data_IF_655262509088
#
_entry.id   IF_655262509088
#
_cell.length_a   1.000
_cell.length_b   1.000
_cell.length_c   1.000
_cell.angle_alpha   90.00
_cell.angle_beta   90.00
_cell.angle_gamma   90.00
#
_symmetry.space_group_name_H-M   'P 1'
#
loop_
_entity.id
_entity.type
_entity.pdbx_description
1 polymer ?
#
# COMPACT_ATOMS: atom_id res chain seq x y z
N UNK A 1 -6.34 -15.47 13.13
CA UNK A 1 -5.84 -14.76 12.44
C UNK A 1 -5.74 -13.63 13.74
N UNK A 2 -4.45 -13.43 14.34
CA UNK A 2 -4.73 -12.95 15.96
C UNK A 2 -4.63 -11.76 16.10
N UNK A 3 -4.10 -11.16 14.73
CA UNK A 3 -4.22 -9.53 14.82
C UNK A 3 -4.98 -8.75 14.75
N UNK A 4 -6.40 -9.47 14.00
CA UNK A 4 -7.86 -8.59 14.33
C UNK A 4 -8.61 -9.00 15.13
N UNK A 5 -8.97 -8.48 16.04
CA UNK A 5 -10.00 -8.90 16.91
C UNK A 5 -11.48 -8.97 16.71
N UNK A 6 -11.77 -7.89 15.74
CA UNK A 6 -13.25 -7.73 14.98
C UNK A 6 -13.42 -9.23 14.23
N UNK A 7 -14.68 -9.05 13.49
CA UNK A 7 -15.35 -9.90 12.14
C UNK A 7 -14.89 -9.42 11.35
N UNK A 8 -14.19 -10.64 10.34
CA UNK A 8 -13.60 -10.45 8.70
C UNK A 8 -14.75 -10.41 8.09
N UNK A 9 -15.28 -9.40 6.84
CA UNK A 9 -16.37 -10.18 5.93
C UNK A 9 -15.78 -10.62 5.03
N UNK A 10 -16.53 -11.10 3.94
CA UNK A 10 -16.15 -11.57 2.67
C UNK A 10 -15.55 -11.08 2.11
N UNK A 11 -13.86 -11.80 1.93
CA UNK A 11 -13.18 -10.72 1.36
C UNK A 11 -13.66 -10.27 -0.19
N UNK A 12 -12.69 -9.42 -1.11
CA UNK A 12 -12.20 -9.30 -2.45
C UNK A 12 -10.90 -10.04 -2.35
N UNK A 13 -11.10 -11.02 -3.45
CA UNK A 13 -10.14 -11.87 -3.53
C UNK A 13 -8.91 -11.25 -4.80
N UNK A 14 -8.37 -11.29 -5.13
CA UNK A 14 -7.27 -10.89 -6.36
C UNK A 14 -6.25 -12.11 -6.81
N UNK A 15 -6.52 -13.32 -7.40
CA UNK A 15 -6.24 -14.12 -8.61
C UNK A 15 -4.62 -14.10 -9.23
N UNK A 16 -4.37 -14.96 -9.63
CA UNK A 16 -2.96 -15.22 -10.56
C UNK A 16 -3.90 -14.49 -11.78
N UNK A 17 -5.16 -14.55 -12.20
CA UNK A 17 -5.60 -14.19 -13.49
C UNK A 17 -5.70 -12.63 -13.24
N UNK A 18 -5.91 -12.20 -12.04
CA UNK A 18 -6.62 -10.94 -12.07
C UNK A 18 -5.19 -9.77 -12.10
N UNK A 19 -3.99 -10.50 -12.24
CA UNK A 19 -2.49 -9.97 -12.27
C UNK A 19 -2.01 -9.97 -12.83
N UNK A 20 -2.37 -10.79 -14.06
CA UNK A 20 -1.68 -11.24 -15.13
C UNK A 20 -1.04 -9.83 -16.48
N UNK A 21 -2.01 -9.00 -16.11
CA UNK A 21 -1.42 -7.76 -16.57
C UNK A 21 -0.34 -7.29 -16.14
N UNK A 22 -0.14 -7.24 -14.92
CA UNK A 22 0.97 -6.65 -14.06
C UNK A 22 2.39 -7.77 -13.60
N UNK A 23 1.81 -9.02 -14.23
CA UNK A 23 3.18 -9.52 -13.84
C UNK A 23 4.34 -9.25 -15.08
N UNK A 24 5.62 -9.60 -14.57
CA UNK A 24 6.94 -9.74 -15.66
C UNK A 24 6.67 -10.59 -16.21
N UNK A 25 6.17 -12.00 -15.97
CA UNK A 25 6.07 -13.18 -17.07
C UNK A 25 4.70 -13.64 -17.34
N UNK A 26 4.00 -12.84 -17.61
CA UNK A 26 2.58 -13.46 -17.40
C UNK A 26 2.22 -14.56 -17.90
N UNK A 27 3.27 -15.43 -18.22
CA UNK A 27 2.82 -16.32 -19.60
C UNK A 27 2.84 -18.15 -18.67
N UNK A 28 3.25 -17.88 -17.44
CA UNK A 28 3.15 -19.07 -16.64
C UNK A 28 1.77 -19.75 -16.08
N UNK A 29 1.66 -21.09 -15.97
CA UNK A 29 0.53 -22.04 -16.05
C UNK A 29 -0.15 -21.76 -14.80
N UNK A 30 0.55 -20.83 -13.72
CA UNK A 30 -0.21 -21.15 -12.14
C UNK A 30 -1.26 -20.51 -12.11
N UNK A 31 -2.35 -20.80 -11.08
CA UNK A 31 -3.56 -20.01 -10.93
C UNK A 31 -3.93 -20.27 -9.41
N UNK A 32 -5.14 -19.46 -9.16
CA UNK A 32 -5.29 -19.42 -7.52
C UNK A 32 -5.70 -17.90 -6.90
N UNK A 33 -5.91 -17.81 -5.66
CA UNK A 33 -5.93 -16.60 -5.29
C UNK A 33 -4.12 -16.33 -4.73
N UNK A 34 -3.91 -14.89 -4.60
CA UNK A 34 -2.88 -13.97 -4.15
C UNK A 34 -2.64 -13.34 -2.80
N UNK A 35 -4.03 -12.51 -2.86
CA UNK A 35 -4.16 -11.56 -1.73
C UNK A 35 -5.82 -11.79 -1.56
N UNK A 36 -6.19 -11.46 -0.36
CA UNK A 36 -7.03 -10.81 0.41
C UNK A 36 -7.67 -9.68 0.66
N UNK A 37 -8.52 -8.67 0.65
CA UNK A 37 -8.76 -7.71 1.19
C UNK A 37 -10.50 -7.45 1.81
N UNK A 38 -9.91 -7.24 3.30
CA UNK A 38 -11.17 -6.90 4.04
C UNK A 38 -11.06 -5.34 4.10
N UNK A 39 -12.04 -4.88 3.58
CA UNK A 39 -12.53 -3.34 4.01
C UNK A 39 -13.93 -2.72 4.66
N UNK A 40 -13.42 -1.66 4.73
CA UNK A 40 -15.01 -1.23 5.34
C UNK A 40 -14.33 -1.78 7.27
N UNK A 41 -13.80 -1.91 7.51
CA UNK A 41 -13.58 -3.14 8.98
C UNK A 41 -13.57 -1.62 10.58
N UNK A 42 -13.88 -2.36 10.86
CA UNK A 42 -14.43 -1.55 12.30
C UNK A 42 -14.71 -2.04 13.28
N UNK A 43 -14.13 -2.27 14.77
CA UNK A 43 -14.18 -2.93 15.87
C UNK A 43 -15.64 -3.33 16.45
N UNK A 44 -15.81 -1.38 16.87
CA UNK A 44 -17.32 -1.53 17.22
C UNK A 44 -18.27 -0.48 16.10
N UNK A 45 -19.48 -0.47 16.44
CA UNK A 45 -20.35 0.50 15.61
C UNK A 45 -20.21 1.77 15.69
N UNK A 46 -19.43 2.47 16.85
CA UNK A 46 -18.85 3.48 17.46
C UNK A 46 -17.67 3.79 16.52
N UNK A 47 -16.59 3.04 16.47
CA UNK A 47 -15.60 3.12 15.54
C UNK A 47 -15.46 3.37 14.16
N UNK A 48 -16.88 2.88 13.58
CA UNK A 48 -17.46 2.68 12.37
C UNK A 48 -17.96 4.41 11.88
N UNK A 49 -18.65 4.56 12.57
CA UNK A 49 -19.67 5.86 13.03
C UNK A 49 -18.02 7.11 12.86
N UNK A 50 -17.37 6.71 13.44
CA UNK A 50 -16.37 7.91 13.20
C UNK A 50 -15.35 7.76 12.23
N UNK A 51 -15.02 6.54 11.74
CA UNK A 51 -14.87 6.48 10.33
C UNK A 51 -15.13 7.31 9.32
N UNK A 52 -16.73 6.83 9.05
CA UNK A 52 -17.63 7.17 8.44
C UNK A 52 -17.76 8.53 8.19
N UNK A 53 -17.96 9.33 9.85
CA UNK A 53 -18.04 10.74 9.89
C UNK A 53 -16.35 11.99 9.46
N UNK A 54 -15.30 10.70 9.74
CA UNK A 54 -13.92 11.18 9.07
C UNK A 54 -13.39 11.02 7.67
N UNK A 55 -14.62 10.45 6.88
CA UNK A 55 -14.58 10.33 5.41
C UNK A 55 -13.40 9.51 5.24
N UNK A 56 -13.10 8.56 6.23
CA UNK A 56 -11.83 7.62 5.67
C UNK A 56 -12.20 6.32 6.34
N UNK A 57 -11.12 5.10 5.63
CA UNK A 57 -11.96 3.98 6.00
C UNK A 57 -10.61 3.03 5.94
N UNK A 58 -10.51 1.99 7.18
CA UNK A 58 -9.94 0.79 7.63
C UNK A 58 -9.95 0.35 7.11
N UNK A 59 -8.94 -0.60 6.09
CA UNK A 59 -9.14 -1.48 5.64
C UNK A 59 -7.72 -3.20 6.14
N UNK A 60 -8.02 -4.36 6.24
CA UNK A 60 -6.88 -5.12 5.60
C UNK A 60 -6.81 -5.88 4.60
N UNK A 61 -5.38 -5.64 4.12
CA UNK A 61 -4.96 -7.02 3.10
C UNK A 61 -4.20 -8.16 3.41
N UNK A 62 -4.18 -9.34 3.48
CA UNK A 62 -3.31 -10.54 3.19
C UNK A 62 -2.84 -10.88 2.13
N UNK A 63 -1.14 -10.82 1.95
CA UNK A 63 -0.53 -11.47 0.81
C UNK A 63 -0.29 -12.92 0.94
N UNK A 64 -0.40 -13.76 0.41
CA UNK A 64 -0.11 -15.00 0.79
C UNK A 64 1.44 -14.84 0.27
N UNK A 65 2.43 -16.11 0.70
CA UNK A 65 3.73 -15.95 0.71
C UNK A 65 3.95 -17.22 -0.63
N UNK A 66 5.31 -16.81 -0.83
CA UNK A 66 5.64 -17.30 -2.20
C UNK A 66 6.02 -16.91 -3.31
N UNK A 67 5.70 -17.35 -4.64
CA UNK A 67 6.18 -17.02 -6.47
C UNK A 67 5.01 -17.12 -6.85
N UNK A 68 4.92 -15.84 -7.83
CA UNK A 68 3.68 -16.34 -9.00
C UNK A 68 4.45 -15.87 -9.98
N UNK A 69 4.63 -16.65 -11.43
CA UNK A 69 5.37 -16.39 -12.52
C UNK A 69 6.90 -16.25 -12.06
N UNK A 70 7.69 -16.55 -11.38
CA UNK A 70 8.71 -15.58 -10.80
C UNK A 70 9.17 -14.37 -10.22
N UNK A 71 7.95 -14.07 -9.63
CA UNK A 71 8.03 -12.71 -8.81
C UNK A 71 7.31 -13.06 -7.62
N UNK A 72 8.09 -12.03 -6.47
CA UNK A 72 7.64 -12.55 -5.25
C UNK A 72 5.74 -11.99 -5.44
N UNK A 73 4.93 -12.63 -4.58
CA UNK A 73 3.86 -12.26 -4.63
C UNK A 73 3.74 -10.88 -4.37
N UNK A 74 2.11 -9.89 -4.58
CA UNK A 74 2.39 -8.51 -5.00
C UNK A 74 1.16 -8.05 -4.91
N UNK A 75 0.80 -6.78 -4.63
CA UNK A 75 -0.75 -5.95 -5.35
C UNK A 75 -0.18 -5.47 -6.66
N UNK A 76 -2.04 -5.63 -7.02
CA UNK A 76 -2.04 -5.06 -8.06
C UNK A 76 -0.91 -4.30 -8.40
N UNK A 77 -0.71 -2.56 -7.75
CA UNK A 77 -0.39 -1.40 -7.71
C UNK A 77 -1.69 -0.81 -8.37
N UNK A 78 -1.13 0.74 -8.01
CA UNK A 78 -2.24 1.62 -8.48
C UNK A 78 -1.65 3.33 -8.23
N UNK A 79 -2.53 4.39 -8.76
CA UNK A 79 -2.97 5.77 -8.40
C UNK A 79 -3.96 6.11 -7.66
N UNK A 80 -3.55 7.24 -6.90
CA UNK A 80 -4.72 7.89 -6.18
C UNK A 80 -5.50 8.81 -7.18
N UNK A 81 -7.12 9.39 -7.80
CA UNK A 81 -6.60 10.71 -8.46
C UNK A 81 -6.61 11.71 -7.39
N UNK A 82 -6.78 12.94 -8.04
CA UNK A 82 -6.67 13.98 -7.40
C UNK A 82 -8.07 14.28 -6.10
N UNK A 83 -7.30 15.14 -4.79
CA UNK A 83 -8.34 15.30 -4.00
C UNK A 83 -8.84 17.07 -4.57
N UNK A 84 -10.23 17.17 -3.98
CA UNK A 84 -10.62 19.12 -4.62
C UNK A 84 -9.06 19.99 -4.60
N UNK A 85 -8.56 19.49 -3.75
CA UNK A 85 -7.14 20.25 -3.13
C UNK A 85 -6.03 20.78 -4.09
N UNK A 86 -6.31 19.56 -5.28
CA UNK A 86 -4.85 19.41 -6.34
C UNK A 86 -3.90 18.56 -6.14
N UNK A 87 -3.74 18.23 -4.51
CA UNK A 87 -3.13 17.15 -4.01
C UNK A 87 -3.84 15.68 -4.96
N UNK A 88 -3.23 14.63 -4.95
CA UNK A 88 -3.37 12.95 -5.31
C UNK A 88 -4.14 12.55 -3.26
N UNK A 89 -4.73 11.60 -3.18
CA UNK A 89 -5.28 11.23 -1.89
C UNK A 89 -3.89 10.44 -1.47
N UNK A 90 -3.51 10.45 -0.24
CA UNK A 90 -2.49 10.15 0.59
C UNK A 90 -2.96 8.14 1.08
N UNK A 91 -2.03 7.27 1.50
CA UNK A 91 -2.60 6.62 2.36
C UNK A 91 -1.45 6.31 3.35
N UNK A 92 -2.14 5.69 4.50
CA UNK A 92 -1.12 5.06 5.43
C UNK A 92 -0.93 3.37 5.99
N UNK A 93 0.17 2.64 5.96
CA UNK A 93 -0.03 1.18 6.00
C UNK A 93 0.15 1.00 7.71
N UNK A 94 -0.20 -0.06 7.51
CA UNK A 94 0.42 -0.75 8.90
C UNK A 94 1.14 -2.05 8.67
N UNK A 95 2.17 -2.96 8.57
CA UNK A 95 2.66 -3.92 9.16
C UNK A 95 2.11 -4.81 9.96
N UNK A 96 0.74 -5.12 9.80
CA UNK A 96 0.49 -6.15 11.55
C UNK A 96 1.25 -7.39 11.56
N UNK A 97 1.68 -8.10 10.51
CA UNK A 97 2.28 -9.24 10.60
C UNK A 97 3.17 -9.91 9.65
N UNK A 98 4.24 -10.41 9.69
CA UNK A 98 4.92 -10.64 8.49
C UNK A 98 6.02 -9.56 8.30
N UNK A 99 6.40 -9.73 6.95
CA UNK A 99 7.69 -8.76 6.22
C UNK A 99 7.15 -8.30 4.83
N UNK A 100 7.28 -7.03 4.62
CA UNK A 100 6.74 -6.60 3.33
C UNK A 100 7.47 -5.66 3.16
N UNK A 101 7.53 -5.49 1.42
CA UNK A 101 8.56 -4.43 0.97
C UNK A 101 7.06 -3.17 -0.10
N UNK A 102 7.11 -2.31 0.48
CA UNK A 102 6.46 -1.26 -0.30
C UNK A 102 7.18 -0.47 -1.87
N UNK A 103 6.88 -1.38 -2.37
CA UNK A 103 7.55 -0.19 -3.77
C UNK A 103 6.61 0.84 -4.65
N UNK A 104 7.08 2.59 -3.84
CA UNK A 104 6.56 3.20 -4.04
C UNK A 104 7.33 4.19 -5.43
N UNK A 105 6.56 4.75 -6.49
CA UNK A 105 7.15 5.66 -7.56
C UNK A 105 6.11 6.94 -7.33
N UNK A 106 7.05 7.60 -7.90
CA UNK A 106 6.53 9.31 -8.65
C UNK A 106 5.88 8.73 -10.07
N UNK A 107 4.81 9.67 -10.13
CA UNK A 107 3.95 9.17 -11.68
C UNK A 107 4.89 9.79 -12.64
N UNK A 108 5.76 10.78 -12.42
CA UNK A 108 7.34 11.27 -13.64
C UNK A 108 8.03 9.89 -13.61
N UNK A 109 8.03 9.12 -12.60
CA UNK A 109 8.95 7.99 -12.38
C UNK A 109 10.83 8.51 -12.35
N UNK A 110 10.86 9.99 -11.50
CA UNK A 110 12.02 10.53 -11.41
C UNK A 110 11.97 10.04 -9.80
N UNK A 111 11.48 9.49 -9.12
CA UNK A 111 11.71 8.85 -8.22
C UNK A 111 10.75 7.32 -7.47
N UNK A 112 11.77 6.86 -7.13
CA UNK A 112 11.25 5.04 -6.78
C UNK A 112 12.15 4.99 -5.64
N UNK A 113 11.02 4.35 -4.59
CA UNK A 113 11.47 3.92 -3.37
C UNK A 113 10.65 2.21 -2.96
N UNK A 114 11.89 1.53 -2.42
CA UNK A 114 11.60 0.55 -1.68
C UNK A 114 11.67 1.05 0.04
N UNK A 115 10.47 0.65 0.91
CA UNK A 115 10.45 0.53 1.98
C UNK A 115 10.20 -1.33 2.45
N UNK A 116 11.66 -1.61 2.93
CA UNK A 116 11.13 -2.87 3.65
C UNK A 116 10.79 -2.27 5.24
N UNK A 117 9.81 -3.25 5.74
CA UNK A 117 9.09 -3.15 6.95
C UNK A 117 8.59 -4.82 7.31
N UNK A 118 8.64 -4.45 8.56
CA UNK A 118 7.96 -5.70 9.54
C UNK A 118 6.69 -5.64 10.17
N UNK A 119 6.55 -6.12 11.20
CA UNK A 119 5.01 -5.98 11.97
C UNK A 119 5.47 -4.62 13.21
N UNK A 120 4.40 -3.85 12.88
CA UNK A 120 4.29 -1.86 13.64
C UNK A 120 4.62 -0.80 12.67
N UNK A 121 5.83 -1.56 11.72
CA UNK A 121 6.27 -0.36 10.71
C UNK A 121 5.39 0.48 9.97
N UNK A 122 5.24 1.18 9.99
CA UNK A 122 4.17 2.44 9.26
C UNK A 122 4.81 2.78 8.32
N UNK A 123 3.76 2.98 6.56
CA UNK A 123 4.84 3.48 5.81
C UNK A 123 3.47 4.28 5.08
N UNK A 124 4.31 5.96 4.97
CA UNK A 124 3.04 6.90 4.22
C UNK A 124 3.46 6.73 2.69
N UNK A 125 2.41 6.50 2.46
CA UNK A 125 1.72 6.90 0.26
C UNK A 125 1.51 8.40 0.07
N UNK A 126 3.08 9.29 0.18
CA UNK A 126 2.49 10.81 -0.41
C UNK A 126 2.04 10.75 -1.52
N UNK A 127 1.03 11.99 -1.41
CA UNK A 127 0.37 12.40 -2.96
C UNK A 127 1.44 12.44 -4.02
N UNK A 128 0.75 11.76 -5.14
CA UNK A 128 1.22 11.88 -6.17
C UNK A 128 2.69 10.31 -6.78
N UNK A 129 2.43 9.73 -5.41
CA UNK A 129 3.34 8.36 -5.54
C UNK A 129 2.38 7.11 -5.64
N UNK A 130 2.51 6.00 -6.90
CA UNK A 130 1.98 4.79 -7.20
C UNK A 130 2.29 3.97 -6.35
N UNK A 131 1.57 2.50 -6.10
CA UNK A 131 2.18 1.82 -4.74
C UNK A 131 1.88 0.41 -4.80
N UNK A 132 3.01 -0.46 -4.52
CA UNK A 132 2.93 -1.64 -4.64
C UNK A 132 3.27 -2.54 -3.63
N UNK A 133 3.04 -3.14 -2.55
CA UNK A 133 3.11 -4.08 -1.52
C UNK A 133 3.29 -5.36 -1.58
N UNK A 134 4.58 -5.84 -1.73
CA UNK A 134 5.08 -7.23 -2.12
C UNK A 134 5.45 -8.24 -0.54
N UNK A 135 5.49 -9.61 -0.89
CA UNK A 135 5.54 -10.15 0.22
C UNK A 135 6.88 -10.85 -0.03
N UNK A 136 8.12 -10.52 0.33
CA UNK A 136 9.44 -11.53 0.28
C UNK A 136 9.46 -12.61 1.28
N UNK A 137 8.69 -12.50 2.27
CA UNK A 137 8.49 -13.50 3.30
C UNK A 137 8.04 -14.93 2.91
N UNK A 138 8.46 -16.10 4.14
CA UNK A 138 7.41 -17.44 4.13
C UNK A 138 6.27 -17.46 4.82
N UNK A 139 5.92 -16.28 5.59
CA UNK A 139 4.52 -16.46 5.87
C UNK A 139 4.15 -15.30 5.10
N UNK A 140 2.80 -15.49 5.64
CA UNK A 140 1.67 -14.34 5.20
C UNK A 140 1.69 -13.07 5.56
N UNK A 141 2.05 -12.24 4.62
CA UNK A 141 2.16 -10.77 5.27
C UNK A 141 1.03 -10.05 5.84
N UNK A 142 0.38 -9.67 6.45
CA UNK A 142 -0.84 -9.01 6.93
C UNK A 142 -0.65 -7.35 7.11
N UNK A 143 -1.32 -6.64 6.74
CA UNK A 143 -1.31 -5.51 6.43
C UNK A 143 -2.62 -4.34 6.69
N UNK A 144 -2.49 -3.08 7.77
CA UNK A 144 -3.84 -2.35 7.42
C UNK A 144 -3.61 -0.97 6.82
N UNK A 145 -4.33 -0.79 6.13
CA UNK A 145 -4.35 1.02 6.05
C UNK A 145 -5.57 1.69 6.49
N UNK A 146 -5.15 2.96 6.63
CA UNK A 146 -5.94 4.14 6.37
C UNK A 146 -6.20 4.82 5.14
N UNK A 147 -6.89 5.06 4.47
CA UNK A 147 -7.40 5.97 3.49
C UNK A 147 -8.94 6.82 3.20
N UNK A 148 -8.84 7.54 2.55
CA UNK A 148 -10.06 8.30 2.34
C UNK A 148 -11.23 7.51 1.48
N UNK A 149 -12.51 7.33 2.11
CA UNK A 149 -13.38 7.28 1.54
C UNK A 149 -13.80 7.73 -0.16
N UNK A 150 -13.07 8.95 -0.60
CA UNK A 150 -13.91 9.72 -1.47
C UNK A 150 -13.05 9.63 -2.51
N UNK A 151 -12.02 8.77 -2.85
CA UNK A 151 -11.93 8.30 -3.86
C UNK A 151 -11.80 6.58 -4.55
N UNK A 152 -11.83 5.70 -5.56
CA UNK A 152 -11.36 4.97 -6.09
C UNK A 152 -10.05 4.77 -6.63
N UNK A 153 -9.02 3.66 -6.51
CA UNK A 153 -8.14 3.29 -7.12
C UNK A 153 -8.16 3.03 -8.36
N UNK A 154 -7.08 4.12 -9.35
CA UNK A 154 -6.74 3.94 -10.25
C UNK A 154 -5.98 3.18 -11.03
N UNK A 155 -6.18 2.16 -11.76
CA UNK A 155 -5.28 0.73 -11.78
C UNK A 155 -4.66 0.99 -13.30
N UNK A 156 -5.17 1.95 -13.97
CA UNK A 156 -4.99 1.73 -15.20
C UNK A 156 -3.56 2.04 -16.01
N UNK A 157 -2.73 2.90 -14.91
CA UNK A 157 -1.03 3.43 -15.78
C UNK A 157 -0.63 1.93 -15.53
N UNK A 158 -0.38 1.37 -13.98
CA UNK A 158 0.08 0.22 -13.87
C UNK A 158 -0.33 -0.93 -14.50
N UNK A 159 -1.26 -0.99 -15.51
CA UNK A 159 -1.83 -2.01 -16.10
C UNK A 159 -1.19 -1.68 -17.68
N UNK A 160 -0.87 -0.30 -18.27
CA UNK A 160 -0.66 0.27 -19.39
C UNK A 160 0.80 -0.26 -19.69
N UNK A 161 1.46 0.02 -18.35
CA UNK A 161 3.10 -0.19 -18.44
C UNK A 161 3.32 -1.64 -17.47
N UNK A 162 2.26 -2.51 -17.34
CA UNK A 162 2.57 -4.15 -16.91
C UNK A 162 3.15 -4.27 -15.74
N UNK A 163 2.92 -3.23 -14.32
CA UNK A 163 3.22 -3.01 -13.59
C UNK A 163 3.74 -2.06 -13.04
N UNK A 164 4.90 -2.55 -12.09
CA UNK A 164 5.44 -1.23 -11.15
C UNK A 164 7.10 -0.65 -12.07
N UNK A 165 7.46 0.22 -11.68
CA UNK A 165 9.08 0.44 -12.77
C UNK A 165 10.01 -0.71 -12.22
N UNK A 166 9.61 -1.29 -11.28
CA UNK A 166 10.68 -2.42 -10.96
C UNK A 166 9.59 -3.39 -10.58
N UNK A 167 10.21 -5.35 -10.98
CA UNK A 167 9.82 -6.61 -10.52
C UNK A 167 10.54 -7.07 -9.16
N UNK A 168 10.64 -7.29 -8.56
CA UNK A 168 10.95 -7.94 -7.18
C UNK A 168 11.09 -9.76 -7.33
N UNK A 169 11.86 -10.19 -8.19
CA UNK A 169 11.74 -11.94 -8.35
C UNK A 169 11.85 -12.21 -7.37
N UNK A 170 11.47 -13.70 -7.08
CA UNK A 170 11.82 -14.66 -6.17
C UNK A 170 12.85 -15.13 -5.56
N UNK A 171 13.75 -14.65 -6.24
CA UNK A 171 15.16 -14.82 -5.32
C UNK A 171 15.98 -13.94 -4.79
N UNK A 172 14.87 -12.44 -4.73
CA UNK A 172 15.25 -11.61 -4.30
C UNK A 172 15.97 -10.21 -4.74
N UNK A 173 16.05 -10.17 -6.20
CA UNK A 173 16.54 -9.11 -7.30
C UNK A 173 15.46 -8.16 -7.54
N UNK A 174 15.64 -6.89 -8.20
CA UNK A 174 14.96 -6.20 -8.52
C UNK A 174 15.43 -6.15 -10.23
N UNK A 175 14.09 -6.43 -10.82
CA UNK A 175 14.34 -6.66 -12.37
C UNK A 175 13.42 -4.76 -12.89
N UNK A 176 14.13 -4.06 -13.60
CA UNK A 176 13.54 -2.94 -13.63
C UNK A 176 12.80 -3.08 -15.08
N UNK A 177 11.50 -2.78 -14.94
CA UNK A 177 10.32 -3.23 -16.31
C UNK A 177 10.63 -2.68 -17.24
N UNK A 178 10.60 -2.58 -18.62
CA UNK A 178 11.12 -2.73 -20.05
C UNK A 178 10.45 -1.84 -20.63
N UNK A 179 9.16 -1.71 -19.75
CA UNK A 179 8.08 -0.70 -20.69
C UNK A 179 8.01 0.70 -20.10
N UNK A 180 8.75 1.04 -18.84
CA UNK A 180 9.44 2.45 -18.70
C UNK A 180 10.60 2.38 -19.51
N UNK A 181 10.64 3.81 -20.54
CA UNK A 181 11.69 4.07 -21.53
C UNK A 181 12.62 4.81 -20.41
N UNK A 182 12.45 5.44 -18.86
CA UNK A 182 13.21 6.63 -18.12
C UNK A 182 12.43 6.05 -17.26
N UNK A 183 13.40 5.69 -15.60
CA UNK A 183 13.14 5.79 -14.39
C UNK A 183 14.33 5.90 -13.33
N UNK A 184 14.31 6.48 -12.63
CA UNK A 184 15.12 6.57 -11.59
C UNK A 184 15.55 5.50 -10.89
N UNK A 185 16.57 5.03 -10.01
CA UNK A 185 17.19 4.09 -9.96
C UNK A 185 16.55 3.81 -8.42
N UNK A 186 16.53 2.90 -8.30
CA UNK A 186 15.65 2.31 -6.87
C UNK A 186 16.75 2.17 -5.45
N UNK A 187 15.84 3.40 -5.15
CA UNK A 187 16.70 3.83 -3.38
C UNK A 187 16.09 2.24 -2.81
N UNK A 188 16.29 2.73 -1.34
CA UNK A 188 16.09 1.57 0.01
C UNK A 188 16.07 2.63 0.93
N UNK A 189 14.57 2.48 1.91
CA UNK A 189 14.38 3.93 3.06
C UNK A 189 13.83 3.41 4.26
N UNK A 190 14.19 2.66 5.16
CA UNK A 190 13.60 1.73 6.28
C UNK A 190 12.52 2.60 6.65
N UNK A 191 11.69 2.27 7.39
CA UNK A 191 10.21 2.89 8.06
C UNK A 191 10.83 3.67 9.46
N UNK A 192 10.52 4.63 8.91
CA UNK A 192 10.23 5.75 10.14
C UNK A 192 9.09 6.88 10.30
N UNK A 193 9.03 7.20 11.85
CA UNK A 193 8.17 7.68 12.93
C UNK A 193 7.67 9.07 12.02
N UNK A 194 6.72 9.44 12.34
CA UNK A 194 6.01 10.70 11.87
C UNK A 194 5.82 11.26 13.32
N UNK A 195 5.89 11.44 14.32
CA UNK A 195 5.70 11.80 15.43
C UNK A 195 4.40 13.13 15.41
N UNK A 196 4.89 13.91 14.39
CA UNK A 196 4.23 15.55 14.05
C UNK A 196 2.55 14.63 13.45
N UNK A 197 2.04 13.64 13.43
CA UNK A 197 1.13 12.94 13.16
C UNK A 197 0.42 11.55 13.62
N UNK A 198 1.37 11.74 14.47
CA UNK A 198 0.84 10.53 15.65
C UNK A 198 1.31 9.20 15.07
N UNK A 199 1.56 8.89 13.53
CA UNK A 199 2.38 7.90 13.16
C UNK A 199 3.38 7.37 13.24
N UNK A 200 3.43 6.50 14.58
CA UNK A 200 4.64 5.98 15.08
C UNK A 200 4.40 4.28 15.20
N UNK A 201 5.41 3.69 15.42
CA UNK A 201 6.01 2.60 15.83
C UNK A 201 4.99 1.88 16.69
N UNK A 202 5.48 2.18 17.57
CA UNK A 202 4.00 2.16 19.37
C UNK A 202 2.78 2.40 19.18
N UNK A 203 2.65 2.88 18.43
CA UNK A 203 0.90 3.03 18.40
C UNK A 203 0.20 2.56 17.24
N UNK A 204 -0.52 1.75 17.34
CA UNK A 204 -1.20 0.99 16.31
C UNK A 204 -2.12 1.57 15.45
N UNK A 205 -2.37 1.55 14.26
CA UNK A 205 -2.58 2.68 13.23
C UNK A 205 -4.09 2.22 13.54
N UNK A 206 -4.93 1.35 14.22
CA UNK A 206 -6.26 1.18 14.42
C UNK A 206 -6.67 2.28 15.63
N UNK A 207 -5.78 2.63 16.35
CA UNK A 207 -5.84 3.67 17.35
C UNK A 207 -5.95 4.54 16.80
N UNK A 208 -5.22 4.98 15.93
CA UNK A 208 -5.10 6.33 15.28
C UNK A 208 -6.86 6.97 14.57
N UNK A 209 -7.80 6.06 14.66
CA UNK A 209 -9.42 6.06 13.78
C UNK A 209 -9.70 7.76 14.89
N UNK A 210 -9.12 7.59 15.73
CA UNK A 210 -9.88 8.53 16.93
C UNK A 210 -9.26 9.82 17.10
N UNK A 211 -7.79 9.91 16.01
CA UNK A 211 -7.41 11.38 16.09
C UNK A 211 -7.92 12.10 15.24
N UNK A 212 -8.42 13.66 15.57
CA UNK A 212 -8.83 14.12 14.89
C UNK A 212 -7.84 15.02 13.52
N UNK A 213 -6.77 14.44 13.70
CA UNK A 213 -5.79 15.24 12.77
C UNK A 213 -6.04 13.99 11.69
N UNK A 214 -6.48 12.69 11.80
CA UNK A 214 -6.08 11.67 10.60
C UNK A 214 -7.06 12.02 9.45
N UNK A 215 -8.36 12.29 9.68
CA UNK A 215 -8.98 12.47 8.80
C UNK A 215 -8.63 13.56 7.59
N UNK A 216 -7.91 14.69 8.12
CA UNK A 216 -8.03 15.94 7.72
C UNK A 216 -6.23 15.55 6.43
N UNK A 217 -5.25 14.90 7.46
CA UNK A 217 -4.49 13.91 6.58
C UNK A 217 -4.93 13.23 5.68
N UNK A 218 -6.04 12.56 5.80
CA UNK A 218 -6.54 11.67 4.23
C UNK A 218 -6.95 12.64 3.47
N UNK A 219 -8.13 13.58 3.91
CA UNK A 219 -8.62 14.41 2.98
C UNK A 219 -8.27 15.42 2.58
N UNK A 220 -7.61 16.11 3.14
CA UNK A 220 -6.90 17.57 2.98
C UNK A 220 -5.56 17.40 2.66
N UNK A 221 -4.46 16.67 1.76
CA UNK A 221 -3.40 16.53 2.22
C UNK A 221 -2.31 17.67 1.83
N UNK A 222 -3.02 18.79 1.37
CA UNK A 222 -2.62 20.22 0.68
C UNK A 222 -1.86 21.01 2.03
N UNK A 223 -2.77 20.76 3.57
CA UNK A 223 -2.56 20.99 4.69
C UNK A 223 -1.18 20.68 5.13
N UNK A 224 -0.69 19.94 4.63
CA UNK A 224 0.19 18.48 5.35
C UNK A 224 1.38 18.44 4.34
N UNK A 225 1.96 19.45 3.07
CA UNK A 225 3.10 19.38 2.26
C UNK A 225 4.09 18.71 2.99
N UNK A 226 4.13 19.64 4.39
CA UNK A 226 5.65 19.42 5.35
C UNK A 226 6.06 18.17 4.92
N UNK A 227 5.08 17.49 5.66
CA UNK A 227 5.00 16.09 5.88
C UNK A 227 5.49 14.97 4.51
N UNK A 228 4.93 15.28 3.82
CA UNK A 228 5.10 14.42 2.03
C UNK A 228 6.56 14.95 1.78
N UNK A 229 6.83 15.91 1.87
CA UNK A 229 8.10 16.38 1.14
C UNK A 229 9.03 15.76 1.86
N UNK A 230 8.77 15.34 3.31
CA UNK A 230 10.35 15.08 4.04
C UNK A 230 9.86 13.22 4.65
N UNK A 231 8.98 12.75 3.86
CA UNK A 231 8.74 11.08 4.52
C UNK A 231 9.59 9.88 3.44
N UNK A 232 9.66 10.69 2.32
CA UNK A 232 10.79 9.83 1.14
C UNK A 232 12.29 10.67 1.02
N UNK A 233 12.51 11.21 1.67
CA UNK A 233 14.19 11.89 1.68
C UNK A 233 14.49 10.65 2.70
N UNK A 234 16.54 11.07 1.69
CA UNK A 234 17.55 10.03 2.60
C UNK A 234 17.64 10.23 4.07
#
# INVERSE_FOLDING_TARGET
MDVWKGVLPEPEVRTVEDMREVLAYPACEQQGPLYYMYRDLALTDEDHAILREGGIRYDITIITPGSVCGEFIKTKGHYHPESPGGLQYPEIYEVLSGKGHFLLQSQDLTDVVLHPATTGDKILIPPGFGHVTINPGEDPLVMANIVSRNFESDYSFFRAYRGAAYYETDDGQFLKNPLYTRVADLRFLEAVDHPEVGVVREVPLYDLIRDPLIPDLMNLPEAFTHIWENCLRD
#
